data_IF_885340835286
#
_entry.id   IF_885340835286
#
_cell.length_a   1.000
_cell.length_b   1.000
_cell.length_c   1.000
_cell.angle_alpha   90.00
_cell.angle_beta   90.00
_cell.angle_gamma   90.00
#
_symmetry.space_group_name_H-M   'P 1'
#
loop_
_entity.id
_entity.type
_entity.pdbx_description
1 polymer ?
#
# COMPACT_ATOMS: atom_id res chain seq x y z
N UNK A 1 -14.78 -22.75 -4.78
CA UNK A 1 -14.96 -20.88 -4.20
C UNK A 1 -13.28 -20.94 -4.11
N UNK A 2 -12.28 -20.76 -5.00
CA UNK A 2 -11.16 -20.14 -4.98
C UNK A 2 -11.67 -18.64 -4.22
N UNK A 3 -10.78 -18.45 -3.05
CA UNK A 3 -9.55 -17.42 -2.82
C UNK A 3 -9.42 -16.36 -3.42
N UNK A 4 -11.12 -15.08 -3.04
CA UNK A 4 -10.78 -13.85 -3.59
C UNK A 4 -9.88 -13.50 -1.73
N UNK A 5 -10.61 -13.76 -0.78
CA UNK A 5 -9.70 -13.42 0.13
C UNK A 5 -7.96 -13.74 0.59
N UNK A 6 -7.52 -14.87 -0.28
CA UNK A 6 -5.72 -15.20 -0.40
C UNK A 6 -5.51 -14.66 -1.84
N UNK A 7 -6.10 -14.16 -2.77
CA UNK A 7 -5.45 -13.25 -3.70
C UNK A 7 -5.43 -11.89 -3.26
N UNK A 8 -6.49 -11.20 -2.35
CA UNK A 8 -6.32 -9.45 -1.81
C UNK A 8 -4.77 -9.71 -0.40
N UNK A 9 -5.00 -10.62 0.29
CA UNK A 9 -3.71 -10.74 0.62
C UNK A 9 -2.59 -10.87 -0.02
N UNK A 10 -2.06 -11.86 -0.80
CA UNK A 10 -1.20 -11.49 -2.00
C UNK A 10 -0.89 -10.56 -2.42
N UNK A 11 -1.79 -10.05 -2.97
CA UNK A 11 -1.58 -8.58 -3.15
C UNK A 11 -0.95 -7.22 -1.82
N UNK A 12 -1.86 -7.46 -1.07
CA UNK A 12 -1.31 -6.84 0.12
C UNK A 12 -0.01 -6.55 0.59
N UNK A 13 0.42 -7.86 0.54
CA UNK A 13 1.91 -8.07 0.57
C UNK A 13 2.85 -8.32 -0.40
N UNK A 14 2.27 -7.87 -1.59
CA UNK A 14 3.68 -7.69 -2.67
C UNK A 14 3.64 -6.22 -2.38
N UNK A 15 2.56 -5.40 -2.32
CA UNK A 15 2.63 -4.13 -2.31
C UNK A 15 3.52 -3.52 -0.69
N UNK A 16 3.66 -3.96 0.47
CA UNK A 16 4.27 -3.86 1.41
C UNK A 16 5.64 -4.16 1.15
N UNK A 17 5.70 -5.60 0.66
CA UNK A 17 7.28 -5.70 0.19
C UNK A 17 8.08 -4.85 -1.08
N UNK A 18 7.21 -3.96 -1.24
CA UNK A 18 7.33 -3.19 -3.01
C UNK A 18 8.27 -1.67 -2.04
N UNK A 19 7.28 -1.30 -1.51
CA UNK A 19 7.33 -0.47 -0.30
C UNK A 19 8.99 -0.30 0.37
N UNK A 20 8.77 -1.42 1.11
CA UNK A 20 9.88 -1.59 2.46
C UNK A 20 11.22 -1.81 1.39
N UNK A 21 11.24 -2.15 0.17
CA UNK A 21 12.19 -2.22 -0.72
C UNK A 21 12.78 -0.85 -1.42
N UNK A 22 11.62 -0.33 -1.11
CA UNK A 22 12.11 1.25 -1.52
C UNK A 22 12.55 2.32 -0.58
N UNK A 23 12.20 1.84 0.75
CA UNK A 23 12.87 2.61 1.61
C UNK A 23 14.13 2.22 2.07
N UNK A 24 14.37 0.64 1.69
CA UNK A 24 15.72 0.51 1.83
C UNK A 24 16.85 0.77 1.36
N UNK A 25 16.23 1.68 -0.24
CA UNK A 25 16.81 1.98 -1.06
C UNK A 25 17.07 3.67 -0.96
N UNK A 26 16.45 4.05 0.12
CA UNK A 26 16.39 5.73 0.41
C UNK A 26 15.78 6.27 -1.08
N UNK A 27 14.53 5.67 -1.72
CA UNK A 27 13.98 5.99 -2.27
C UNK A 27 12.72 7.08 -1.72
N UNK A 28 12.13 6.67 -0.83
CA UNK A 28 11.08 6.65 0.35
C UNK A 28 11.54 7.04 1.48
N UNK A 29 10.87 8.49 2.32
CA UNK A 29 11.39 8.27 3.97
C UNK A 29 10.52 7.34 4.32
N UNK A 30 10.86 6.76 5.67
CA UNK A 30 9.99 6.42 6.47
C UNK A 30 8.61 6.76 6.95
N UNK A 31 8.76 7.90 7.02
CA UNK A 31 7.12 8.98 6.97
C UNK A 31 6.16 8.23 5.88
N UNK A 32 6.69 8.15 4.39
CA UNK A 32 6.09 7.56 3.46
C UNK A 32 5.89 6.28 3.52
N UNK A 33 6.80 5.49 3.68
CA UNK A 33 6.53 4.08 4.22
C UNK A 33 5.36 4.14 5.38
N UNK A 34 5.31 4.49 6.01
CA UNK A 34 4.12 4.45 7.49
C UNK A 34 3.01 5.01 6.64
N UNK A 35 2.96 5.83 5.86
CA UNK A 35 1.62 6.30 5.82
C UNK A 35 1.13 5.54 4.88
N UNK A 36 2.01 4.97 3.74
CA UNK A 36 1.31 3.58 2.72
C UNK A 36 0.70 2.09 3.47
N UNK A 37 1.22 2.01 4.77
CA UNK A 37 1.22 0.85 5.50
C UNK A 37 -0.10 1.15 6.36
N UNK A 38 -0.29 2.36 6.78
CA UNK A 38 -1.99 3.17 7.06
C UNK A 38 -2.88 2.69 5.96
N UNK A 39 -2.24 3.32 4.86
CA UNK A 39 -3.14 3.37 3.77
C UNK A 39 -3.92 2.04 3.23
N UNK A 40 -2.85 0.85 3.42
CA UNK A 40 -2.75 -0.41 3.04
C UNK A 40 -3.95 -0.99 4.20
N UNK A 41 -4.09 -0.72 5.41
CA UNK A 41 -4.50 -1.76 6.53
C UNK A 41 -5.89 -1.39 6.20
N UNK A 42 -6.04 0.10 5.51
CA UNK A 42 -7.73 0.34 5.28
C UNK A 42 -8.10 0.36 4.02
N UNK A 43 -7.22 -0.44 3.27
CA UNK A 43 -7.57 -0.42 1.72
C UNK A 43 -9.19 -1.03 1.43
N UNK A 44 -10.02 -1.55 2.40
CA UNK A 44 -11.47 -2.27 1.98
C UNK A 44 -12.36 -1.08 1.96
N UNK A 45 -12.20 0.49 2.97
CA UNK A 45 -13.07 1.42 3.14
C UNK A 45 -12.86 2.36 1.53
N UNK A 46 -12.56 2.28 0.88
CA UNK A 46 -11.87 3.22 0.12
C UNK A 46 -11.93 2.52 -1.30
N UNK A 47 -12.85 3.27 -2.45
CA UNK A 47 -12.70 3.04 -3.10
C UNK A 47 -11.50 3.23 -4.29
N UNK A 48 -11.38 2.60 -5.42
CA UNK A 48 -10.19 2.57 -6.04
C UNK A 48 -10.13 4.09 -6.16
N UNK A 49 -10.83 5.00 -6.65
CA UNK A 49 -10.48 6.26 -7.18
C UNK A 49 -9.72 7.17 -5.53
N UNK A 50 -10.78 6.79 -4.51
CA UNK A 50 -10.02 7.30 -3.40
C UNK A 50 -8.48 7.13 -2.94
N UNK A 51 -8.35 5.57 -2.75
CA UNK A 51 -7.38 5.37 -2.93
C UNK A 51 -6.41 5.29 -3.51
N UNK A 52 -6.55 5.53 -5.34
CA UNK A 52 -5.34 6.25 -5.73
C UNK A 52 -4.70 7.82 -5.10
N UNK A 53 -6.41 8.29 -5.19
CA UNK A 53 -5.24 9.85 -4.68
C UNK A 53 -4.85 10.08 -3.46
N UNK A 54 -4.98 9.35 -2.62
CA UNK A 54 -4.76 8.95 -1.33
C UNK A 54 -3.47 8.53 -1.19
N UNK A 55 -2.87 7.71 -2.08
CA UNK A 55 -1.84 7.15 -2.44
C UNK A 55 -0.59 8.55 -2.86
N UNK A 56 -1.14 9.27 -3.97
CA UNK A 56 -0.40 10.10 -4.93
C UNK A 56 -0.05 10.97 -3.61
N UNK A 57 -1.19 11.50 -2.83
CA UNK A 57 -0.44 12.75 -1.52
C UNK A 57 0.45 12.31 -0.73
N UNK A 58 0.86 11.01 -0.64
CA UNK A 58 2.11 10.79 0.31
C UNK A 58 3.33 10.92 -0.74
N UNK A 59 3.07 10.98 -2.11
CA UNK A 59 4.53 11.22 -2.79
C UNK A 59 4.64 12.66 -3.41
N UNK A 60 3.19 13.51 -3.26
CA UNK A 60 3.12 15.18 -3.70
C UNK A 60 3.73 16.33 -2.46
#
# INVERSE_FOLDING_TARGET
MLDKKNIDLKIILSFVNAYEKLYEKGEISSKQLDEVLSLLDNYQIYDPEEFEKKLNEIFS
#
